data_IF_533151453156
#
_entry.id   IF_533151453156
#
_cell.length_a   1.000
_cell.length_b   1.000
_cell.length_c   1.000
_cell.angle_alpha   90.00
_cell.angle_beta   90.00
_cell.angle_gamma   90.00
#
_symmetry.space_group_name_H-M   'P 1'
#
loop_
_entity.id
_entity.type
_entity.pdbx_description
1 polymer ?
#
# COMPACT_ATOMS: atom_id res chain seq x y z
N UNK A 1 -31.13 -10.79 11.69
CA UNK A 1 -29.37 -10.06 11.78
C UNK A 1 -29.87 -8.56 11.74
N UNK A 2 -29.69 -8.15 12.85
CA UNK A 2 -29.94 -7.00 12.97
C UNK A 2 -28.59 -6.78 11.61
N UNK A 3 -28.65 -5.57 10.99
CA UNK A 3 -27.65 -4.87 9.56
C UNK A 3 -27.57 -3.71 9.85
N UNK A 4 -26.39 -3.19 9.68
CA UNK A 4 -26.07 -1.68 10.08
C UNK A 4 -26.88 -0.87 9.04
N UNK A 5 -27.53 0.26 9.35
CA UNK A 5 -27.98 1.12 8.70
C UNK A 5 -26.96 1.86 7.73
N UNK A 6 -26.37 2.12 7.05
CA UNK A 6 -25.37 3.10 6.25
C UNK A 6 -26.47 4.12 5.68
N UNK A 7 -25.50 5.84 5.75
CA UNK A 7 -26.10 7.11 4.92
C UNK A 7 -26.67 6.88 3.69
N UNK A 8 -27.49 7.19 3.04
CA UNK A 8 -27.94 6.93 1.83
C UNK A 8 -26.91 7.44 0.84
N UNK A 9 -26.22 8.92 1.84
CA UNK A 9 -25.28 9.25 0.82
C UNK A 9 -24.38 8.82 0.43
N UNK A 10 -23.59 7.52 0.63
CA UNK A 10 -22.54 7.03 0.59
C UNK A 10 -23.20 6.41 -0.85
N UNK A 11 -23.72 5.40 -0.98
CA UNK A 11 -24.70 4.96 -2.38
C UNK A 11 -24.71 6.02 -3.42
N UNK A 12 -25.09 7.24 -3.11
CA UNK A 12 -25.48 8.59 -3.96
C UNK A 12 -23.93 8.53 -5.01
N UNK A 13 -22.79 8.98 -3.66
CA UNK A 13 -21.37 9.30 -4.41
C UNK A 13 -20.90 7.63 -4.94
N UNK A 14 -21.09 6.44 -4.44
CA UNK A 14 -20.40 5.66 -4.91
C UNK A 14 -21.16 5.58 -6.51
N UNK A 15 -22.94 5.73 -6.93
CA UNK A 15 -23.12 5.48 -7.89
C UNK A 15 -23.17 6.59 -9.17
N UNK A 16 -22.57 8.07 -8.45
CA UNK A 16 -21.73 8.81 -8.89
C UNK A 16 -20.38 8.77 -9.53
N UNK A 17 -19.91 8.47 -8.61
CA UNK A 17 -18.49 7.91 -9.40
C UNK A 17 -18.26 6.58 -10.13
N UNK A 18 -19.75 5.94 -10.19
CA UNK A 18 -19.38 4.30 -10.87
C UNK A 18 -20.09 5.03 -12.39
N UNK A 19 -21.20 5.81 -12.42
CA UNK A 19 -21.41 6.20 -13.45
C UNK A 19 -20.75 6.66 -14.27
N UNK A 20 -19.86 7.32 -13.52
CA UNK A 20 -18.39 8.41 -14.49
C UNK A 20 -17.31 7.33 -14.95
N UNK A 21 -17.08 6.35 -14.28
CA UNK A 21 -16.00 5.36 -14.51
C UNK A 21 -16.60 4.65 -15.44
N UNK A 22 -17.89 4.00 -15.43
CA UNK A 22 -18.89 3.05 -16.57
C UNK A 22 -19.28 3.80 -17.95
N UNK A 23 -18.90 4.74 -18.05
CA UNK A 23 -19.08 5.17 -19.54
C UNK A 23 -18.26 4.59 -20.04
N UNK A 24 -17.16 4.07 -20.20
CA UNK A 24 -16.63 3.27 -21.09
C UNK A 24 -15.55 2.00 -20.26
N UNK A 25 -16.25 0.92 -19.90
CA UNK A 25 -15.31 0.17 -18.78
C UNK A 25 -14.08 -0.14 -19.65
N UNK A 26 -13.13 0.19 -19.02
CA UNK A 26 -11.49 -0.25 -19.46
C UNK A 26 -11.42 -1.65 -18.57
N UNK A 27 -11.84 -2.73 -19.73
CA UNK A 27 -10.99 -3.88 -18.77
C UNK A 27 -9.64 -4.12 -19.31
N UNK A 28 -8.61 -4.03 -17.59
CA UNK A 28 -6.92 -3.78 -17.57
C UNK A 28 -6.57 -4.96 -18.54
N UNK A 29 -6.98 -6.35 -18.42
CA UNK A 29 -6.85 -7.14 -18.80
C UNK A 29 -6.66 -7.19 -20.27
N UNK A 30 -7.23 -6.72 -21.38
CA UNK A 30 -7.21 -6.16 -22.66
C UNK A 30 -5.87 -5.33 -23.01
N UNK A 31 -5.23 -4.38 -22.02
CA UNK A 31 -4.22 -3.09 -22.19
C UNK A 31 -3.30 -4.12 -21.58
N UNK A 32 -2.97 -4.76 -20.66
CA UNK A 32 -2.25 -5.92 -20.31
C UNK A 32 -1.67 -6.80 -21.33
N UNK A 33 -2.86 -7.11 -22.21
CA UNK A 33 -2.41 -8.65 -23.37
C UNK A 33 -1.69 -7.68 -24.37
N UNK A 34 -2.32 -6.17 -24.67
CA UNK A 34 -1.69 -5.03 -25.50
C UNK A 34 -0.51 -5.15 -25.15
N UNK A 35 0.06 -4.69 -23.96
CA UNK A 35 1.36 -4.43 -23.24
C UNK A 35 2.29 -5.66 -23.64
N UNK A 36 1.59 -6.88 -23.04
CA UNK A 36 2.60 -8.31 -23.33
C UNK A 36 3.20 -8.62 -24.48
N UNK A 37 2.12 -8.39 -25.46
CA UNK A 37 2.52 -8.16 -27.29
C UNK A 37 3.46 -7.41 -26.84
N UNK A 38 3.36 -6.28 -27.11
CA UNK A 38 4.30 -5.25 -27.32
C UNK A 38 5.89 -5.39 -26.67
N UNK A 39 6.23 -5.80 -25.43
CA UNK A 39 7.08 -5.38 -24.73
C UNK A 39 7.66 -4.31 -24.38
N UNK A 40 9.29 -4.47 -23.89
CA UNK A 40 9.64 -3.16 -23.72
C UNK A 40 10.14 -2.48 -24.96
N UNK A 41 9.86 -1.88 -25.80
CA UNK A 41 10.20 -1.45 -26.90
C UNK A 41 10.58 0.46 -26.45
N UNK A 42 11.64 0.49 -27.32
CA UNK A 42 12.06 2.32 -28.18
C UNK A 42 12.97 2.51 -26.61
N UNK A 43 12.56 4.37 -25.98
CA UNK A 43 12.85 4.80 -24.99
C UNK A 43 12.16 5.06 -23.79
N UNK A 44 11.11 5.21 -24.30
CA UNK A 44 9.71 5.12 -23.41
C UNK A 44 9.53 4.77 -22.00
N UNK A 45 9.40 5.85 -21.27
CA UNK A 45 9.69 5.37 -19.34
C UNK A 45 8.19 5.01 -19.25
N UNK A 46 8.02 4.02 -18.17
CA UNK A 46 6.73 3.16 -17.96
C UNK A 46 6.40 4.11 -16.58
N UNK A 47 7.21 4.80 -15.76
CA UNK A 47 6.80 5.96 -14.84
C UNK A 47 7.97 7.00 -14.55
N UNK A 48 7.32 7.58 -13.77
CA UNK A 48 8.07 9.20 -13.53
C UNK A 48 9.21 8.69 -12.99
N UNK A 49 10.62 9.53 -13.12
CA UNK A 49 11.68 8.83 -12.68
C UNK A 49 11.75 9.14 -11.08
N UNK A 50 11.13 9.98 -10.58
CA UNK A 50 11.06 10.33 -9.20
C UNK A 50 9.87 9.67 -8.52
N UNK A 51 9.58 8.70 -9.01
CA UNK A 51 8.95 7.83 -8.47
C UNK A 51 9.58 6.54 -7.84
N UNK A 52 11.08 6.79 -8.64
CA UNK A 52 12.10 4.91 -8.36
C UNK A 52 12.79 5.69 -6.87
N UNK A 53 12.13 4.08 -5.83
CA UNK A 53 12.71 4.54 -4.62
C UNK A 53 14.25 3.88 -5.28
N UNK A 54 15.22 4.88 -5.45
CA UNK A 54 16.48 4.93 -5.57
C UNK A 54 17.17 6.35 -5.57
N UNK A 55 18.27 6.75 -5.14
CA UNK A 55 18.80 7.86 -4.98
C UNK A 55 19.09 7.69 -6.15
N UNK A 56 18.50 8.27 -7.34
CA UNK A 56 18.61 8.57 -8.74
C UNK A 56 19.62 9.98 -8.83
N UNK A 57 19.24 11.05 -8.25
CA UNK A 57 19.83 12.58 -8.21
C UNK A 57 20.89 12.57 -7.96
N UNK A 58 21.36 11.73 -6.84
CA UNK A 58 22.69 11.87 -6.00
C UNK A 58 23.39 10.38 -6.56
N UNK A 59 23.15 9.55 -7.33
CA UNK A 59 23.78 8.61 -7.85
C UNK A 59 24.60 8.47 -9.49
N UNK A 60 25.64 8.73 -9.28
CA UNK A 60 26.46 9.18 -10.42
C UNK A 60 26.42 7.67 -11.61
N UNK A 61 26.07 6.88 -10.88
CA UNK A 61 26.36 5.60 -11.70
C UNK A 61 24.82 5.10 -12.34
N UNK A 62 23.52 5.68 -11.57
CA UNK A 62 22.37 5.46 -11.86
C UNK A 62 21.92 6.63 -12.97
N UNK A 63 22.61 7.60 -12.86
CA UNK A 63 22.95 9.09 -13.68
C UNK A 63 23.90 8.41 -15.31
N UNK A 64 24.34 7.60 -15.03
CA UNK A 64 24.67 7.15 -16.11
C UNK A 64 24.29 6.25 -17.17
N UNK A 65 22.91 5.97 -17.02
CA UNK A 65 22.04 5.30 -17.73
C UNK A 65 21.36 5.92 -18.93
N UNK A 66 21.84 5.67 -19.93
CA UNK A 66 21.18 6.18 -21.71
C UNK A 66 19.40 6.13 -21.48
N UNK A 67 19.06 6.83 -22.28
CA UNK A 67 17.03 6.47 -22.11
C UNK A 67 16.90 5.23 -22.40
N UNK A 68 17.23 4.30 -23.19
CA UNK A 68 16.54 3.23 -23.68
C UNK A 68 17.02 2.14 -22.20
N UNK A 69 17.84 2.60 -21.23
CA UNK A 69 18.65 1.65 -19.83
C UNK A 69 17.47 2.63 -19.07
N UNK A 70 16.99 3.57 -18.97
CA UNK A 70 16.32 4.16 -18.08
C UNK A 70 14.85 3.58 -18.24
N UNK A 71 14.75 3.45 -19.57
CA UNK A 71 13.26 3.01 -20.15
C UNK A 71 12.97 1.30 -19.41
N UNK A 72 13.94 0.35 -19.40
CA UNK A 72 14.07 -0.82 -19.01
C UNK A 72 14.06 -0.78 -17.23
N UNK A 73 14.21 0.13 -16.43
CA UNK A 73 14.36 0.31 -15.20
C UNK A 73 13.33 0.77 -14.51
N UNK A 74 12.54 1.87 -15.52
CA UNK A 74 11.19 2.05 -15.20
C UNK A 74 10.15 0.91 -15.86
N UNK A 75 10.03 0.28 -16.63
CA UNK A 75 9.67 -0.83 -16.81
C UNK A 75 9.83 -1.91 -15.49
N UNK A 76 10.45 -2.42 -15.23
CA UNK A 76 10.77 -3.27 -14.03
C UNK A 76 10.25 -2.36 -12.65
N UNK A 77 10.55 -1.42 -12.72
CA UNK A 77 10.11 -0.77 -11.40
C UNK A 77 8.32 -0.94 -11.56
N UNK A 78 7.58 -0.35 -12.99
CA UNK A 78 6.44 -0.61 -12.99
C UNK A 78 5.87 -2.16 -12.32
N UNK A 79 6.47 -3.00 -13.40
CA UNK A 79 5.92 -4.19 -13.14
C UNK A 79 6.19 -4.94 -11.76
N UNK A 80 7.09 -4.57 -10.99
CA UNK A 80 7.13 -4.54 -9.84
C UNK A 80 5.90 -4.03 -8.53
N UNK A 81 6.47 -2.76 -8.85
CA UNK A 81 4.90 -2.12 -8.29
C UNK A 81 3.80 -2.46 -8.23
N UNK A 82 3.38 -3.05 -9.32
CA UNK A 82 2.20 -3.84 -9.74
C UNK A 82 1.80 -4.97 -9.11
N UNK A 83 3.07 -5.97 -9.00
CA UNK A 83 2.91 -7.30 -8.29
C UNK A 83 2.75 -7.00 -6.83
N UNK A 84 3.55 -5.58 -6.58
CA UNK A 84 2.88 -5.69 -5.21
C UNK A 84 1.52 -5.03 -4.81
N UNK A 85 1.13 -4.64 -5.53
CA UNK A 85 -0.12 -3.99 -5.23
C UNK A 85 -1.20 -5.50 -5.70
N UNK A 86 -0.84 -6.43 -6.49
CA UNK A 86 -1.60 -7.54 -6.99
C UNK A 86 -1.73 -8.39 -5.50
N UNK A 87 -0.25 -8.34 -4.85
CA UNK A 87 -0.62 -9.04 -3.76
C UNK A 87 -1.13 -8.69 -2.44
N UNK A 88 -1.60 -7.34 -2.61
CA UNK A 88 -2.56 -6.57 -1.34
C UNK A 88 -3.85 -7.25 -2.08
N UNK A 89 -3.78 -6.88 -3.36
CA UNK A 89 -5.93 -7.11 -3.50
C UNK A 89 -5.95 -8.27 -3.30
N UNK A 90 -4.96 -9.24 -3.48
CA UNK A 90 -5.24 -10.81 -2.91
C UNK A 90 -6.20 -11.12 -1.63
N UNK A 91 -5.48 -10.07 -0.63
CA UNK A 91 -6.60 -10.12 0.65
C UNK A 91 -7.17 -9.46 0.83
N UNK A 92 -7.30 -8.33 -0.32
CA UNK A 92 -8.95 -7.48 -0.25
C UNK A 92 -9.75 -8.02 -0.80
N UNK A 93 -9.63 -9.04 -1.76
CA UNK A 93 -10.61 -9.81 -2.12
C UNK A 93 -11.04 -11.19 -0.91
N UNK A 94 -10.38 -11.24 -0.39
CA UNK A 94 -10.78 -12.68 0.72
C UNK A 94 -11.51 -11.59 1.80
N UNK A 95 -11.17 -10.02 2.26
CA UNK A 95 -12.08 -9.24 3.33
C UNK A 95 -13.01 -8.36 2.31
N UNK A 96 -13.15 -7.89 1.52
CA UNK A 96 -14.50 -7.18 1.00
C UNK A 96 -15.26 -8.24 1.53
N UNK A 97 -15.35 -9.73 0.65
CA UNK A 97 -16.45 -10.44 1.02
C UNK A 97 -16.94 -10.78 2.25
N UNK A 98 -15.66 -10.98 3.32
CA UNK A 98 -16.30 -11.41 4.54
C UNK A 98 -16.81 -10.06 5.35
N UNK A 99 -16.45 -9.31 4.95
CA UNK A 99 -17.34 -7.86 4.97
C UNK A 99 -18.98 -7.49 4.91
N UNK A 100 -18.91 -7.94 3.50
CA UNK A 100 -20.06 -7.89 2.46
C UNK A 100 -21.25 -8.89 3.29
N UNK A 101 -20.41 -9.95 3.36
CA UNK A 101 -21.60 -11.00 3.76
C UNK A 101 -21.74 -10.82 5.50
N UNK A 102 -20.67 -10.78 5.91
CA UNK A 102 -20.75 -10.22 8.02
C UNK A 102 -21.30 -9.26 8.60
N UNK A 103 -21.61 -7.96 7.33
CA UNK A 103 -21.87 -7.08 7.77
C UNK A 103 -23.29 -6.14 7.81
N UNK A 104 -23.48 -6.43 6.04
CA UNK A 104 -24.71 -5.93 5.20
C UNK A 104 -25.54 -6.83 5.24
N UNK A 105 -26.73 -6.53 4.87
CA UNK A 105 -27.76 -7.49 4.45
C UNK A 105 -27.38 -8.00 2.39
N UNK A 106 -27.83 -9.45 2.89
CA UNK A 106 -27.37 -9.86 1.21
C UNK A 106 -28.38 -8.89 0.23
N UNK A 107 -27.70 -8.42 -0.87
CA UNK A 107 -28.05 -7.42 -2.15
C UNK A 107 -28.24 -6.11 -1.69
N UNK A 108 -27.81 -5.70 -0.29
CA UNK A 108 -27.76 -3.92 -0.41
C UNK A 108 -26.79 -3.67 -1.59
N UNK A 109 -26.98 -1.93 -1.46
CA UNK A 109 -26.14 -1.50 -2.35
C UNK A 109 -24.81 -1.66 -1.53
N UNK A 110 -23.77 -1.51 -0.39
CA UNK A 110 -22.85 -1.65 0.01
C UNK A 110 -22.02 -2.81 0.24
N UNK A 111 -23.31 -4.31 0.17
CA UNK A 111 -23.41 -5.62 -0.23
C UNK A 111 -22.83 -5.74 -1.77
N UNK A 112 -23.29 -5.10 -2.90
CA UNK A 112 -23.11 -5.08 -3.98
C UNK A 112 -22.00 -4.29 -4.28
N UNK A 113 -21.70 -3.05 -3.69
CA UNK A 113 -20.38 -2.47 -3.75
C UNK A 113 -19.27 -3.31 -3.62
N UNK A 114 -19.25 -3.81 -2.51
CA UNK A 114 -18.02 -4.54 -2.07
C UNK A 114 -17.94 -5.97 -3.43
N UNK A 115 -19.06 -6.70 -3.66
CA UNK A 115 -19.09 -7.73 -4.24
C UNK A 115 -18.39 -7.39 -5.93
N UNK A 116 -18.55 -6.29 -6.55
CA UNK A 116 -18.10 -5.63 -7.21
C UNK A 116 -16.59 -4.87 -7.26
N UNK A 117 -16.26 -4.25 -6.31
CA UNK A 117 -14.99 -4.13 -5.69
C UNK A 117 -14.10 -5.17 -5.86
N UNK A 118 -14.64 -6.50 -5.41
CA UNK A 118 -13.84 -8.01 -5.34
C UNK A 118 -13.67 -8.10 -6.85
N UNK A 119 -14.59 -8.29 -7.87
CA UNK A 119 -14.34 -8.80 -9.49
C UNK A 119 -13.60 -7.59 -10.18
N UNK A 120 -13.27 -6.73 -9.44
CA UNK A 120 -12.24 -5.08 -10.55
C UNK A 120 -11.25 -5.86 -9.48
N UNK A 121 -10.62 -5.94 -8.54
CA UNK A 121 -9.60 -6.29 -7.76
C UNK A 121 -9.13 -8.01 -8.54
N UNK A 122 -9.79 -8.64 -8.72
CA UNK A 122 -9.66 -10.02 -9.58
C UNK A 122 -8.62 -9.36 -10.93
N UNK A 123 -9.29 -8.49 -11.53
CA UNK A 123 -9.31 -8.16 -13.17
C UNK A 123 -7.90 -7.65 -12.79
N UNK A 124 -7.39 -6.87 -12.05
CA UNK A 124 -6.19 -5.88 -11.69
C UNK A 124 -5.51 -7.17 -11.45
N UNK A 125 -5.24 -8.01 -10.54
CA UNK A 125 -4.36 -9.49 -10.41
C UNK A 125 -4.08 -9.68 -11.63
N UNK A 126 -4.84 -10.11 -12.50
CA UNK A 126 -4.70 -11.01 -13.75
C UNK A 126 -3.63 -9.97 -14.58
N UNK A 127 -4.21 -8.88 -15.14
CA UNK A 127 -3.56 -7.70 -15.68
C UNK A 127 -2.45 -7.74 -15.26
N UNK A 128 -1.71 -6.99 -14.18
CA UNK A 128 -0.65 -7.06 -13.35
C UNK A 128 0.69 -8.15 -13.52
N UNK A 129 -0.34 -9.74 -13.14
CA UNK A 129 0.74 -10.95 -13.35
C UNK A 129 0.93 -10.86 -14.57
N UNK A 130 0.29 -10.76 -15.76
CA UNK A 130 0.57 -10.31 -17.04
C UNK A 130 1.51 -9.57 -17.83
N UNK A 131 1.39 -8.10 -17.06
CA UNK A 131 2.81 -7.16 -17.36
C UNK A 131 4.02 -7.28 -16.64
N UNK A 132 3.69 -8.03 -15.52
CA UNK A 132 5.18 -8.79 -14.54
C UNK A 132 6.03 -10.25 -15.80
N UNK A 133 5.25 -11.04 -16.15
CA UNK A 133 5.42 -12.39 -16.66
C UNK A 133 6.22 -11.20 -18.24
N UNK A 134 5.41 -10.48 -18.59
CA UNK A 134 6.06 -9.58 -19.80
C UNK A 134 7.27 -9.36 -19.75
N UNK A 135 7.79 -8.57 -18.40
CA UNK A 135 8.67 -7.85 -17.84
C UNK A 135 9.80 -9.03 -17.54
N UNK A 136 9.51 -9.93 -17.27
CA UNK A 136 10.33 -11.44 -16.79
C UNK A 136 10.99 -11.66 -18.26
N UNK A 137 9.92 -11.92 -19.10
CA UNK A 137 10.17 -12.70 -20.64
C UNK A 137 11.49 -11.89 -21.06
N UNK A 138 11.20 -10.53 -20.85
CA UNK A 138 12.00 -9.28 -22.04
C UNK A 138 13.08 -9.32 -21.20
N UNK A 139 13.51 -9.39 -19.98
CA UNK A 139 14.36 -9.16 -18.94
C UNK A 139 15.30 -10.31 -18.62
N UNK A 140 14.93 -11.95 -19.38
CA UNK A 140 15.70 -13.26 -19.43
C UNK A 140 15.77 -13.78 -18.14
N UNK A 141 14.57 -13.42 -17.23
CA UNK A 141 14.39 -13.77 -15.94
C UNK A 141 13.57 -15.09 -15.53
N UNK A 142 13.66 -16.15 -15.07
CA UNK A 142 12.24 -16.84 -14.39
C UNK A 142 12.19 -15.88 -12.58
N UNK A 143 10.64 -15.74 -12.38
CA UNK A 143 10.91 -14.94 -11.33
C UNK A 143 9.54 -15.25 -11.20
N UNK A 144 8.73 -15.87 -9.76
CA UNK A 144 7.88 -16.25 -9.17
C UNK A 144 6.81 -14.46 -9.17
N UNK A 145 5.47 -14.77 -9.44
CA UNK A 145 4.33 -13.41 -9.23
C UNK A 145 4.28 -14.12 -7.71
N UNK A 146 3.93 -14.89 -7.42
CA UNK A 146 3.68 -14.61 -6.29
C UNK A 146 4.84 -14.92 -5.02
N UNK A 147 4.76 -14.18 -4.00
CA UNK A 147 5.00 -14.02 -2.39
C UNK A 147 4.29 -13.65 -1.74
N UNK A 148 5.42 -13.84 -0.74
CA UNK A 148 4.22 -14.06 1.01
C UNK A 148 3.49 -12.36 1.28
N UNK A 149 2.51 -12.73 1.26
CA UNK A 149 1.38 -11.52 1.00
C UNK A 149 2.20 -10.37 1.71
N UNK A 150 2.39 -8.84 0.71
CA UNK A 150 2.72 -8.23 1.69
C UNK A 150 2.04 -7.16 1.98
N UNK A 151 0.69 -7.58 2.37
CA UNK A 151 -0.67 -6.61 2.90
C UNK A 151 0.37 -5.45 3.86
N UNK A 152 1.34 -4.56 3.57
CA UNK A 152 1.33 -3.16 3.49
C UNK A 152 1.46 -2.12 3.21
N UNK A 153 0.72 -0.86 2.66
CA UNK A 153 0.89 -0.24 1.96
C UNK A 153 2.13 0.84 2.94
N UNK A 154 2.80 0.38 2.72
CA UNK A 154 4.12 1.25 3.45
C UNK A 154 3.84 1.22 4.64
N UNK A 155 2.90 0.69 5.54
CA UNK A 155 2.59 0.98 7.19
C UNK A 155 3.22 0.88 7.85
N UNK A 156 4.51 -0.37 7.50
CA UNK A 156 5.46 -0.36 8.91
C UNK A 156 6.54 -0.83 8.26
N UNK A 157 7.49 -0.35 9.17
CA UNK A 157 9.03 -1.34 8.95
C UNK A 157 8.97 -2.74 9.70
N UNK A 158 9.38 -3.85 8.92
CA UNK A 158 9.24 -5.21 9.16
C UNK A 158 10.55 -5.79 9.77
N UNK A 159 11.10 -6.29 10.82
CA UNK A 159 11.99 -7.37 10.90
C UNK A 159 12.42 -8.02 9.60
N UNK A 160 13.59 -8.06 9.05
CA UNK A 160 14.10 -8.98 7.79
C UNK A 160 13.49 -10.73 8.42
N UNK A 161 13.73 -10.89 9.72
CA UNK A 161 13.77 -12.02 10.21
C UNK A 161 12.19 -12.71 10.57
N UNK A 162 11.75 -11.82 10.63
CA UNK A 162 10.10 -12.08 10.24
C UNK A 162 9.13 -12.36 8.88
N UNK A 163 9.44 -11.78 8.11
CA UNK A 163 9.72 -11.51 6.32
C UNK A 163 9.98 -12.63 6.34
N UNK A 164 11.18 -13.18 6.49
CA UNK A 164 11.49 -14.82 6.02
C UNK A 164 10.84 -15.69 6.41
N UNK A 165 10.01 -15.52 7.82
CA UNK A 165 9.19 -16.41 8.54
C UNK A 165 7.86 -16.26 8.28
N UNK A 166 7.28 -15.45 7.35
CA UNK A 166 5.88 -15.46 6.77
C UNK A 166 5.74 -16.35 5.60
N UNK A 167 4.99 -17.74 5.93
CA UNK A 167 4.03 -18.48 5.48
C UNK A 167 2.55 -17.77 4.55
N UNK A 168 2.47 -18.05 3.78
CA UNK A 168 1.23 -17.61 3.07
C UNK A 168 0.56 -18.67 3.33
N UNK A 169 0.69 -19.79 3.66
CA UNK A 169 -0.09 -20.90 4.44
C UNK A 169 -0.53 -20.79 6.15
N UNK A 170 -1.77 -20.33 5.66
CA UNK A 170 -2.70 -20.49 7.29
C UNK A 170 -1.77 -20.85 8.18
N UNK A 171 -0.80 -20.79 9.07
CA UNK A 171 -0.57 -21.99 10.40
C UNK A 171 -1.13 -20.88 11.80
N UNK A 172 -2.17 -21.71 12.39
CA UNK A 172 -3.45 -20.98 13.33
C UNK A 172 -2.37 -21.98 14.34
N UNK A 173 -1.44 -20.72 15.32
CA UNK A 173 -0.57 -21.53 16.13
C UNK A 173 -1.45 -21.11 17.21
N UNK A 174 -1.13 -21.07 19.04
CA UNK A 174 -2.03 -21.14 20.49
C UNK A 174 -1.82 -19.63 20.58
N UNK A 175 -1.23 -18.53 20.16
CA UNK A 175 -1.31 -17.29 19.93
C UNK A 175 -2.56 -16.93 19.30
N UNK A 176 -2.49 -17.26 18.22
CA UNK A 176 -3.98 -16.49 17.07
C UNK A 176 -4.82 -17.43 17.31
N UNK A 177 -5.03 -18.61 17.81
CA UNK A 177 -6.52 -19.12 19.16
C UNK A 177 -6.72 -18.50 20.01
N UNK A 178 -5.92 -18.08 20.87
CA UNK A 178 -5.87 -17.35 22.23
C UNK A 178 -6.82 -15.88 21.29
N UNK A 179 -6.26 -15.65 20.55
CA UNK A 179 -6.66 -14.22 20.54
C UNK A 179 -8.22 -14.58 19.33
N UNK A 180 -8.36 -15.60 18.57
CA UNK A 180 -9.63 -15.99 18.12
C UNK A 180 -11.05 -16.10 19.12
N UNK A 181 -10.03 -17.08 20.50
CA UNK A 181 -11.12 -17.36 21.74
C UNK A 181 -11.72 -15.79 22.13
N UNK A 182 -10.53 -14.94 22.25
CA UNK A 182 -10.93 -13.21 22.76
C UNK A 182 -12.33 -12.40 22.28
N UNK A 183 -11.34 -12.99 20.56
CA UNK A 183 -12.82 -12.08 19.78
C UNK A 183 -14.33 -12.94 20.02
N UNK A 184 -14.40 -14.73 19.94
CA UNK A 184 -15.74 -15.19 19.90
C UNK A 184 -16.28 -14.96 21.60
N UNK A 185 -15.64 -14.50 22.36
CA UNK A 185 -15.93 -14.29 24.15
C UNK A 185 -16.72 -12.41 23.92
N UNK A 186 -16.82 -12.25 22.08
CA UNK A 186 -17.36 -10.70 22.30
C UNK A 186 -16.36 -9.50 22.63
N UNK A 187 -17.36 -8.16 23.27
CA UNK A 187 -16.80 -6.66 22.99
C UNK A 187 -15.70 -6.87 24.55
N UNK A 188 -16.80 -7.82 25.48
CA UNK A 188 -15.74 -7.68 26.88
C UNK A 188 -13.99 -8.03 27.21
N UNK A 189 -13.71 -8.85 25.78
CA UNK A 189 -12.59 -9.54 26.23
C UNK A 189 -11.80 -8.52 25.17
N UNK A 190 -12.16 -7.19 24.38
CA UNK A 190 -11.57 -6.69 23.58
C UNK A 190 -10.15 -5.80 24.32
N UNK A 191 -10.01 -5.62 25.32
CA UNK A 191 -9.08 -5.33 26.60
C UNK A 191 -7.72 -5.92 26.38
N UNK A 192 -8.61 -7.36 26.38
CA UNK A 192 -7.51 -8.34 26.49
C UNK A 192 -6.22 -8.60 25.71
N UNK A 193 -7.15 -8.34 24.48
CA UNK A 193 -6.01 -7.93 22.94
C UNK A 193 -5.41 -7.25 23.32
N UNK A 194 -6.20 -5.94 23.39
CA UNK A 194 -4.86 -4.87 23.41
C UNK A 194 -4.11 -5.01 24.28
N UNK A 195 -4.01 -5.28 25.68
CA UNK A 195 -3.17 -5.52 26.47
C UNK A 195 -1.97 -6.63 26.19
N UNK A 196 -2.53 -7.83 25.32
CA UNK A 196 -1.77 -8.82 25.26
C UNK A 196 -0.62 -7.89 23.90
N UNK A 197 -1.58 -7.32 22.51
CA UNK A 197 -0.43 -6.60 21.68
C UNK A 197 0.75 -5.74 22.46
N UNK A 198 -0.34 -5.14 23.79
CA UNK A 198 1.03 -4.26 24.50
C UNK A 198 2.14 -4.30 25.12
N UNK A 199 1.97 -6.33 25.41
CA UNK A 199 3.04 -6.35 25.89
C UNK A 199 3.95 -7.44 25.21
N UNK A 200 3.24 -7.82 24.13
CA UNK A 200 3.89 -8.48 23.27
C UNK A 200 4.90 -7.64 21.95
N UNK A 201 5.94 -8.09 21.67
CA UNK A 201 6.61 -7.28 20.78
C UNK A 201 5.94 -6.94 19.58
N UNK A 202 6.81 -6.24 18.31
CA UNK A 202 6.07 -5.92 16.79
C UNK A 202 5.54 -6.35 16.26
N UNK A 203 5.97 -8.44 16.22
CA UNK A 203 6.10 -8.88 15.14
C UNK A 203 4.36 -10.04 15.90
N UNK A 204 3.98 -10.05 17.06
CA UNK A 204 2.75 -10.28 17.87
C UNK A 204 1.66 -9.06 17.28
N UNK A 205 1.75 -8.24 17.54
CA UNK A 205 1.12 -7.13 16.87
C UNK A 205 0.76 -7.44 15.65
N UNK A 206 1.80 -7.42 14.77
CA UNK A 206 1.72 -7.27 13.27
C UNK A 206 0.80 -8.46 12.77
N UNK A 207 1.04 -10.04 13.39
CA UNK A 207 0.52 -11.42 13.05
C UNK A 207 -0.90 -11.51 13.58
N UNK A 208 -1.23 -10.63 14.75
CA UNK A 208 -2.58 -10.71 15.62
C UNK A 208 -3.41 -9.63 14.54
N UNK A 209 -2.96 -8.23 14.55
CA UNK A 209 -3.65 -7.30 13.05
C UNK A 209 -3.63 -8.39 11.72
N UNK A 210 -2.95 -8.43 11.44
CA UNK A 210 -3.40 -9.12 9.85
C UNK A 210 -4.06 -10.42 10.28
N UNK A 211 -4.48 -11.31 11.26
CA UNK A 211 -5.55 -12.59 11.68
C UNK A 211 -7.05 -11.74 11.70
N UNK A 212 -6.60 -11.03 12.46
CA UNK A 212 -8.14 -9.94 12.93
C UNK A 212 -8.95 -9.37 11.16
N UNK A 213 -8.01 -8.69 10.26
CA UNK A 213 -8.57 -8.37 9.12
C UNK A 213 -8.59 -9.19 8.20
N UNK A 214 -8.48 -9.98 8.51
CA UNK A 214 -8.37 -11.25 7.20
C UNK A 214 -8.77 -12.56 7.40
N UNK A 215 -8.91 -13.43 8.44
CA UNK A 215 -8.93 -14.54 8.70
C UNK A 215 -10.25 -14.58 10.00
N UNK A 216 -10.11 -13.26 10.62
CA UNK A 216 -10.87 -14.03 12.24
C UNK A 216 -12.55 -13.32 11.60
N UNK A 217 -12.28 -12.88 10.64
CA UNK A 217 -13.70 -12.26 10.00
C UNK A 217 -14.78 -13.69 9.61
N UNK A 218 -13.89 -13.89 9.02
CA UNK A 218 -14.44 -15.37 8.29
C UNK A 218 -15.07 -16.64 9.39
N UNK A 219 -14.00 -16.59 10.25
CA UNK A 219 -14.55 -17.59 11.57
C UNK A 219 -15.27 -17.66 12.55
N UNK A 220 -15.88 -16.14 12.24
CA UNK A 220 -17.08 -15.29 13.81
C UNK A 220 -17.89 -15.21 12.81
N UNK A 221 -19.58 -15.47 14.20
CA UNK A 221 -20.35 -15.21 13.53
C UNK A 221 -20.67 -13.48 13.25
N UNK A 222 -21.68 -13.30 12.19
CA UNK A 222 -21.88 -11.73 11.95
C UNK A 222 -22.09 -11.09 12.91
N UNK A 223 -22.89 -11.55 14.49
CA UNK A 223 -23.72 -10.79 15.41
C UNK A 223 -22.04 -10.28 15.93
N UNK A 224 -21.38 -10.75 16.08
CA UNK A 224 -19.95 -10.77 17.22
C UNK A 224 -19.20 -9.34 15.84
N UNK A 225 -18.81 -10.02 15.01
CA UNK A 225 -18.13 -9.48 13.94
C UNK A 225 -18.75 -7.86 13.93
N UNK A 226 -19.87 -7.56 13.81
CA UNK A 226 -20.75 -6.33 14.03
C UNK A 226 -20.34 -5.84 15.45
N UNK A 227 -20.29 -6.27 16.01
CA UNK A 227 -20.45 -5.77 17.91
C UNK A 227 -18.77 -5.02 18.05
N UNK A 228 -17.96 -6.15 17.74
CA UNK A 228 -16.40 -5.49 17.99
C UNK A 228 -16.06 -4.45 16.84
N UNK A 229 -16.92 -4.48 15.81
CA UNK A 229 -16.28 -3.44 14.89
C UNK A 229 -14.93 -4.08 13.89
N UNK A 230 -14.84 -5.72 13.50
CA UNK A 230 -13.96 -5.97 13.08
C UNK A 230 -14.39 -5.57 10.98
N UNK A 231 -15.24 -5.32 10.73
CA UNK A 231 -16.05 -5.01 9.34
C UNK A 231 -15.30 -3.29 9.26
N UNK A 232 -15.15 -2.13 10.77
CA UNK A 232 -14.24 -1.14 10.84
C UNK A 232 -13.05 -0.94 10.59
N UNK A 233 -12.79 -1.90 11.01
CA UNK A 233 -11.03 -2.43 11.25
C UNK A 233 -10.19 -2.66 9.92
N UNK A 234 -11.29 -4.05 9.28
CA UNK A 234 -10.69 -3.94 8.06
C UNK A 234 -10.63 -2.90 6.71
N UNK A 235 -11.75 -2.03 6.85
CA UNK A 235 -11.83 -1.13 5.72
C UNK A 235 -11.22 0.22 6.10
N UNK A 236 -11.43 0.58 7.24
CA UNK A 236 -10.22 1.33 7.50
C UNK A 236 -8.62 1.49 7.19
N UNK A 237 -8.54 -0.06 7.68
CA UNK A 237 -7.00 0.17 7.39
C UNK A 237 -6.77 -0.26 5.96
N UNK A 238 -7.85 -1.20 4.92
CA UNK A 238 -7.89 -0.68 3.82
C UNK A 238 -7.69 0.37 2.68
N UNK A 239 -8.60 1.26 3.53
CA UNK A 239 -8.06 2.92 3.29
C UNK A 239 -6.69 3.41 3.72
N UNK A 240 -5.93 2.90 4.61
CA UNK A 240 -4.78 2.94 4.92
C UNK A 240 -4.00 2.75 3.50
N UNK A 241 -4.31 1.50 3.59
CA UNK A 241 -3.62 0.91 1.96
C UNK A 241 -3.69 1.37 0.79
N UNK A 242 -5.19 2.27 0.70
CA UNK A 242 -5.55 2.98 -0.89
C UNK A 242 -4.79 4.43 -0.59
N UNK A 243 -4.07 4.94 0.65
CA UNK A 243 -3.45 5.90 0.53
C UNK A 243 -2.54 5.88 -0.10
N UNK A 244 -1.51 5.11 0.03
CA UNK A 244 -0.47 4.70 -0.43
C UNK A 244 -0.57 4.40 -2.14
N UNK A 245 -0.99 3.36 -2.36
CA UNK A 245 -1.83 3.01 -3.56
C UNK A 245 -2.37 4.57 -5.06
N UNK A 246 -3.00 5.16 -3.72
CA UNK A 246 -3.49 6.82 -4.87
C UNK A 246 -2.86 7.56 -4.89
N UNK A 247 -1.60 7.81 -3.86
CA UNK A 247 -0.07 8.54 -3.80
C UNK A 247 0.25 8.27 -5.17
N UNK A 248 0.74 7.02 -4.99
CA UNK A 248 1.82 6.24 -6.39
C UNK A 248 1.43 6.64 -7.69
N UNK A 249 -0.26 6.25 -7.73
CA UNK A 249 -0.84 6.04 -9.16
C UNK A 249 -0.86 7.15 -9.42
N UNK A 250 -1.39 8.71 -8.78
CA UNK A 250 -1.78 9.63 -9.08
C UNK A 250 0.27 10.19 -9.57
N UNK A 251 1.06 9.98 -8.74
CA UNK A 251 2.39 10.04 -9.13
C UNK A 251 2.79 9.52 -10.29
N UNK A 252 2.70 8.59 -10.58
CA UNK A 252 3.58 7.22 -11.57
C UNK A 252 3.84 8.08 -12.87
N UNK A 253 2.69 8.51 -13.52
CA UNK A 253 2.77 9.45 -14.73
C UNK A 253 2.80 10.96 -14.51
N UNK A 254 3.10 11.49 -13.26
CA UNK A 254 3.00 13.13 -13.29
C UNK A 254 4.30 14.19 -14.38
N UNK A 255 3.77 15.17 -14.81
CA UNK A 255 4.66 16.27 -15.65
C UNK A 255 4.51 15.28 -16.77
N UNK A 256 3.44 14.91 -17.66
CA UNK A 256 3.46 14.38 -18.93
C UNK A 256 4.18 15.38 -20.20
N UNK A 257 4.31 16.60 -19.91
CA UNK A 257 5.04 17.43 -20.47
C UNK A 257 6.32 17.65 -20.80
N UNK A 258 7.04 16.81 -19.50
CA UNK A 258 8.67 16.87 -19.66
C UNK A 258 8.92 15.03 -20.28
N UNK A 259 8.25 14.33 -20.03
CA UNK A 259 8.68 12.79 -20.37
C UNK A 259 7.57 11.92 -20.91
N UNK A 260 8.99 11.39 -22.29
CA UNK A 260 8.01 10.54 -23.00
C UNK A 260 7.52 8.89 -22.48
N UNK A 261 6.12 9.29 -21.91
CA UNK A 261 5.57 8.09 -21.43
C UNK A 261 4.77 6.70 -22.66
N UNK A 262 5.09 5.42 -21.72
CA UNK A 262 4.58 4.34 -22.87
C UNK A 262 2.84 4.79 -22.55
N UNK A 263 2.06 4.65 -24.10
CA UNK A 263 1.23 5.04 -23.34
C UNK A 263 0.41 4.05 -23.15
N UNK A 264 0.38 2.27 -23.72
CA UNK A 264 -0.36 1.41 -22.91
C UNK A 264 -0.42 1.09 -21.33
N UNK A 265 0.96 1.76 -20.44
CA UNK A 265 1.44 2.03 -19.48
C UNK A 265 0.58 2.92 -18.63
N UNK A 266 0.24 4.09 -18.53
CA UNK A 266 -0.54 5.29 -18.59
C UNK A 266 -1.80 5.22 -18.85
N UNK A 267 -2.57 4.07 -19.81
CA UNK A 267 -3.91 3.50 -20.39
C UNK A 267 -4.04 2.84 -18.69
N UNK A 268 -3.22 1.64 -18.59
CA UNK A 268 -3.41 0.77 -17.79
C UNK A 268 -3.50 1.12 -16.19
N UNK A 269 -2.38 2.39 -15.86
CA UNK A 269 -2.55 3.09 -14.81
C UNK A 269 -3.84 3.99 -14.17
N UNK A 270 -4.95 4.45 -15.51
CA UNK A 270 -5.46 5.47 -15.44
C UNK A 270 -6.79 4.70 -15.10
N UNK A 271 -7.07 3.45 -16.23
CA UNK A 271 -8.38 2.33 -15.18
C UNK A 271 -8.01 1.72 -14.38
N UNK A 272 -7.09 1.34 -13.64
CA UNK A 272 -6.68 1.55 -12.29
C UNK A 272 -7.11 2.01 -11.34
N UNK A 273 -5.93 3.56 -11.05
CA UNK A 273 -6.24 4.69 -10.62
C UNK A 273 -7.54 4.99 -10.60
N UNK A 274 -8.80 4.69 -11.69
CA UNK A 274 -10.23 5.31 -11.89
C UNK A 274 -11.08 4.57 -10.40
N UNK A 275 -10.43 2.93 -10.62
CA UNK A 275 -11.33 1.95 -9.91
C UNK A 275 -10.81 2.23 -8.46
N UNK A 276 -9.61 2.67 -8.04
CA UNK A 276 -8.81 3.12 -6.69
C UNK A 276 -10.38 3.80 -6.46
N UNK A 277 -9.76 4.64 -7.09
CA UNK A 277 -10.66 6.03 -6.72
C UNK A 277 -11.95 6.05 -5.55
N UNK A 278 -12.51 4.65 -6.35
CA UNK A 278 -14.12 4.36 -5.66
C UNK A 278 -13.84 3.38 -4.53
N UNK A 279 -12.99 2.47 -4.46
CA UNK A 279 -12.86 1.33 -3.41
C UNK A 279 -11.79 2.40 -1.76
N UNK A 280 -10.95 3.49 -2.39
CA UNK A 280 -10.84 4.39 -1.23
C UNK A 280 -11.95 5.22 -0.14
N UNK A 281 -12.82 5.43 -1.27
CA UNK A 281 -13.89 6.21 -0.84
C UNK A 281 -14.95 5.09 -0.18
N UNK A 282 -15.14 4.04 -0.57
CA UNK A 282 -15.74 2.75 0.01
C UNK A 282 -14.78 2.36 1.71
N UNK A 283 -13.76 2.32 1.54
CA UNK A 283 -13.12 1.90 2.55
C UNK A 283 -12.96 3.22 3.46
N UNK A 284 -13.19 4.29 3.38
CA UNK A 284 -13.30 5.54 4.66
C UNK A 284 -14.55 5.39 5.03
N UNK A 285 -15.46 5.58 4.13
CA UNK A 285 -17.00 6.30 4.36
C UNK A 285 -17.80 5.01 5.23
N UNK A 286 -17.81 3.81 4.55
CA UNK A 286 -18.37 2.77 5.27
C UNK A 286 -17.35 2.58 6.11
N UNK A 287 -15.90 2.46 6.53
CA UNK A 287 -15.47 2.23 8.05
C UNK A 287 -15.70 3.03 8.63
N UNK A 288 -15.75 4.17 8.66
CA UNK A 288 -16.65 5.32 9.59
C UNK A 288 -17.93 4.98 10.00
N UNK A 289 -18.43 5.15 9.30
CA UNK A 289 -19.79 4.67 9.49
C UNK A 289 -20.31 3.13 10.06
N UNK A 290 -19.01 1.97 10.16
CA UNK A 290 -18.54 0.79 10.88
C UNK A 290 -18.39 1.60 12.34
N UNK A 291 -17.50 2.13 12.52
CA UNK A 291 -16.95 2.54 13.68
C UNK A 291 -17.77 3.63 14.20
N UNK A 292 -18.57 4.36 13.86
CA UNK A 292 -20.16 4.44 14.92
C UNK A 292 -21.14 3.78 15.30
N UNK A 293 -21.16 2.23 14.04
CA UNK A 293 -22.55 1.47 14.93
C UNK A 293 -21.62 0.31 15.50
N UNK A 294 -20.34 0.22 15.68
CA UNK A 294 -19.80 -0.79 17.32
C UNK A 294 -19.94 -0.34 18.45
N UNK A 295 -20.00 -1.21 19.32
CA UNK A 295 -20.26 -0.48 20.75
C UNK A 295 -18.72 0.11 21.45
N UNK A 296 -18.97 0.78 22.43
CA UNK A 296 -17.93 1.88 22.68
C UNK A 296 -16.42 0.92 23.27
N UNK A 297 -16.17 -0.18 23.80
CA UNK A 297 -15.47 -1.07 23.66
C UNK A 297 -15.05 -1.64 22.38
N UNK A 298 -15.71 -1.63 20.95
CA UNK A 298 -15.18 -1.82 20.12
C UNK A 298 -14.86 -0.68 19.00
N UNK A 299 -15.02 0.60 19.55
CA UNK A 299 -14.65 1.81 19.36
C UNK A 299 -13.10 1.99 19.57
N UNK A 300 -13.16 1.82 21.16
CA UNK A 300 -12.03 2.05 21.81
C UNK A 300 -10.36 1.28 21.37
N UNK A 301 -11.18 -0.42 21.21
CA UNK A 301 -10.46 -1.35 20.14
C UNK A 301 -10.22 -0.54 19.27
N UNK A 302 -10.70 -0.30 17.78
CA UNK A 302 -10.58 0.01 16.98
C UNK A 302 -9.45 0.96 16.96
N UNK A 303 -9.86 2.39 17.68
CA UNK A 303 -9.05 3.29 17.69
C UNK A 303 -7.15 3.41 18.20
N UNK A 304 -7.50 2.00 18.94
CA UNK A 304 -5.95 1.32 19.46
C UNK A 304 -5.16 0.84 18.10
N UNK A 305 -6.00 -0.09 17.75
CA UNK A 305 -5.35 -0.90 16.60
C UNK A 305 -4.96 0.67 15.09
N UNK A 306 -6.19 1.48 14.92
CA UNK A 306 -5.55 2.61 14.19
C UNK A 306 -4.67 4.03 14.11
N UNK A 307 -4.76 3.54 15.63
CA UNK A 307 -3.33 4.27 16.16
C UNK A 307 -2.00 3.67 15.80
N UNK A 308 -1.53 2.43 15.77
CA UNK A 308 -0.68 1.59 15.61
C UNK A 308 -0.36 1.87 14.63
N UNK A 309 -1.56 1.32 13.60
CA UNK A 309 -1.50 1.41 11.93
C UNK A 309 -0.58 2.73 11.54
N UNK A 310 -1.26 4.16 11.88
CA UNK A 310 -0.82 5.76 11.77
C UNK A 310 0.54 5.46 12.02
N UNK A 311 0.94 5.86 13.56
CA UNK A 311 2.06 6.04 13.50
C UNK A 311 3.59 5.28 13.48
N UNK A 312 3.02 3.86 12.41
CA UNK A 312 4.37 2.85 12.24
C UNK A 312 4.15 3.62 10.62
N UNK A 313 3.04 3.77 10.10
CA UNK A 313 2.74 4.61 8.49
C UNK A 313 3.41 6.12 8.89
N UNK A 314 3.16 6.90 9.33
CA UNK A 314 3.77 8.36 9.84
C UNK A 314 5.80 7.96 10.12
N UNK A 315 6.18 6.53 10.78
CA UNK A 315 7.53 6.38 10.80
C UNK A 315 7.65 5.59 9.56
N UNK A 316 7.25 5.07 8.78
CA UNK A 316 8.07 4.96 7.62
C UNK A 316 8.24 5.55 6.29
N UNK A 317 6.49 6.09 6.40
CA UNK A 317 6.75 7.20 5.20
C UNK A 317 7.33 8.63 5.16
N UNK A 318 7.71 9.18 6.68
CA UNK A 318 8.53 10.60 6.75
C UNK A 318 9.95 10.23 6.73
N UNK A 319 10.64 9.41 6.40
CA UNK A 319 11.72 8.79 6.85
C UNK A 319 12.34 9.11 5.27
N UNK A 320 13.72 9.93 4.98
CA UNK A 320 14.36 10.35 3.87
C UNK A 320 14.77 8.83 3.52
N UNK A 321 14.76 8.88 2.03
CA UNK A 321 15.25 7.60 1.19
C UNK A 321 16.63 6.79 1.99
N UNK A 322 17.93 7.89 2.19
CA UNK A 322 18.74 7.26 2.80
C UNK A 322 18.73 6.80 4.24
N UNK A 323 17.52 7.20 5.10
CA UNK A 323 17.57 7.02 6.47
C UNK A 323 16.73 5.43 6.02
N UNK A 324 16.07 5.43 5.12
CA UNK A 324 15.32 3.75 4.69
C UNK A 324 15.99 3.05 4.46
N UNK A 325 17.61 3.49 4.00
CA UNK A 325 18.50 2.43 3.27
C UNK A 325 19.44 1.96 4.52
N UNK A 326 19.44 3.20 5.65
CA UNK A 326 19.87 2.46 7.04
C UNK A 326 19.55 1.51 7.90
N UNK A 327 18.20 1.74 7.85
CA UNK A 327 17.56 0.67 8.31
C UNK A 327 17.62 -0.75 7.94
N UNK A 328 17.19 -0.76 6.84
CA UNK A 328 17.43 -1.96 5.71
C UNK A 328 18.65 -2.50 5.95
N UNK A 329 19.93 -1.99 6.30
CA UNK A 329 20.92 -2.39 7.03
C UNK A 329 21.12 -3.19 8.18
N UNK A 330 19.97 -2.48 8.71
CA UNK A 330 19.72 -3.40 10.66
C UNK A 330 18.81 -4.37 10.26
N UNK A 331 18.61 -4.42 9.25
CA UNK A 331 17.85 -5.68 8.94
C UNK A 331 16.43 -5.48 8.90
N UNK A 332 15.67 -3.66 8.70
CA UNK A 332 14.03 -3.83 8.69
C UNK A 332 14.23 -3.45 6.97
N UNK A 333 12.94 -4.39 6.84
CA UNK A 333 12.45 -4.26 5.32
C UNK A 333 11.76 -3.00 5.44
N UNK A 334 11.73 -2.29 4.32
CA UNK A 334 10.66 -0.98 3.76
C UNK A 334 10.59 -2.06 2.26
N UNK A 335 9.48 -1.50 2.29
CA UNK A 335 8.43 -2.13 0.79
C UNK A 335 8.91 -0.67 -0.53
N UNK A 336 8.94 0.09 -0.59
CA UNK A 336 10.03 1.33 -1.69
C UNK A 336 11.15 0.80 -1.78
N UNK A 337 12.08 0.51 -0.32
CA UNK A 337 13.36 0.07 -0.61
C UNK A 337 13.33 -0.97 -1.80
N UNK A 338 12.69 -1.92 -1.27
CA UNK A 338 11.81 -3.69 -1.66
C UNK A 338 12.03 -3.61 -2.95
N UNK A 339 10.96 -2.47 -3.48
CA UNK A 339 10.99 -2.08 -4.55
C UNK A 339 11.56 -1.50 -5.76
N UNK A 340 12.14 -0.53 -5.35
CA UNK A 340 13.20 -0.16 -6.08
C UNK A 340 14.57 -1.47 -6.24
N UNK A 341 15.15 -1.87 -5.30
CA UNK A 341 16.12 -2.77 -5.41
C UNK A 341 15.64 -3.55 -6.28
N UNK A 342 14.23 -4.50 -5.73
CA UNK A 342 14.33 -5.41 -6.80
C UNK A 342 14.12 -4.71 -8.24
N UNK A 343 13.34 -4.24 -8.49
CA UNK A 343 13.76 -3.49 -9.93
C UNK A 343 15.08 -2.81 -10.53
N UNK A 344 16.31 -2.45 -9.67
CA UNK A 344 17.27 -2.25 -9.98
C UNK A 344 17.73 -3.50 -10.49
N UNK A 345 17.76 -4.67 -9.54
CA UNK A 345 18.74 -6.09 -9.78
C UNK A 345 17.93 -6.84 -11.28
N UNK A 346 16.56 -6.23 -11.17
CA UNK A 346 15.97 -7.20 -12.52
C UNK A 346 16.28 -6.57 -13.86
N UNK A 347 16.47 -5.26 -13.68
CA UNK A 347 16.83 -4.42 -14.93
C UNK A 347 18.67 -4.64 -15.23
N UNK A 348 19.38 -5.02 -14.22
CA UNK A 348 20.51 -5.35 -14.55
C UNK A 348 21.09 -6.98 -15.00
N UNK A 349 19.75 -7.58 -15.20
CA UNK A 349 19.70 -9.04 -16.18
C UNK A 349 20.17 -8.47 -17.51
N UNK A 350 18.98 -7.36 -18.03
CA UNK A 350 18.54 -7.00 -19.31
C UNK A 350 20.10 -6.90 -20.62
N UNK A 351 19.97 -7.68 -21.36
CA UNK A 351 21.30 -7.47 -22.24
C UNK A 351 21.67 -5.88 -23.08
N UNK A 352 20.86 -5.18 -22.74
CA UNK A 352 21.25 -3.73 -23.04
C UNK A 352 21.76 -2.69 -21.70
N UNK A 353 21.93 -3.62 -20.39
CA UNK A 353 22.33 -3.16 -19.35
C UNK A 353 23.80 -4.43 -19.20
N UNK A 354 24.50 -5.44 -20.07
CA UNK A 354 25.62 -5.60 -20.05
C UNK A 354 26.82 -5.31 -19.14
N UNK A 355 26.72 -3.99 -20.05
CA UNK A 355 28.30 -2.92 -19.89
C UNK A 355 27.90 -1.90 -18.02
N UNK A 356 26.79 -1.70 -17.36
CA UNK A 356 26.51 -1.63 -15.90
C UNK A 356 26.40 -2.35 -15.11
N UNK A 357 26.44 -3.85 -15.34
CA UNK A 357 26.42 -5.16 -14.18
C UNK A 357 27.50 -4.88 -12.95
N UNK A 358 26.91 -4.64 -12.13
CA UNK A 358 27.75 -4.73 -10.60
C UNK A 358 27.44 -5.13 -9.02
N UNK A 359 27.46 -5.42 -8.48
CA UNK A 359 27.50 -5.47 -7.17
C UNK A 359 26.52 -4.60 -6.77
N UNK A 360 25.28 -4.94 -6.42
CA UNK A 360 24.22 -4.16 -5.65
C UNK A 360 24.22 -4.07 -4.39
N UNK A 361 24.87 -4.92 -3.58
CA UNK A 361 25.41 -4.67 -2.18
C UNK A 361 26.26 -3.59 -1.85
N UNK A 362 27.22 -3.35 -3.17
CA UNK A 362 28.52 -2.39 -2.89
C UNK A 362 27.80 -1.33 -3.46
N UNK A 363 27.20 -1.16 -4.21
CA UNK A 363 26.45 -0.14 -4.63
C UNK A 363 25.40 0.80 -3.50
N UNK A 364 24.88 -0.37 -3.10
CA UNK A 364 23.33 0.19 -2.06
C UNK A 364 24.44 1.01 -1.10
N UNK A 365 25.92 0.39 -0.22
CA UNK A 365 26.72 0.60 0.39
C UNK A 365 27.65 2.01 0.10
N UNK A 366 27.63 2.19 -1.40
CA UNK A 366 28.36 3.48 -1.50
C UNK A 366 27.27 4.57 -1.33
N UNK A 367 25.62 3.90 -1.54
CA UNK A 367 24.96 5.03 -0.88
C UNK A 367 24.81 6.09 0.15
N UNK A 368 25.12 4.76 1.10
CA UNK A 368 25.14 5.10 2.40
C UNK A 368 26.57 6.34 3.23
N UNK A 369 27.71 6.18 2.24
CA UNK A 369 28.75 7.37 2.30
C UNK A 369 28.41 8.38 2.37
N UNK A 370 27.02 8.87 1.56
CA UNK A 370 26.92 10.20 0.92
C UNK A 370 27.11 11.28 2.19
N UNK A 371 27.20 12.32 1.97
CA UNK A 371 27.33 13.08 2.97
C UNK A 371 25.85 13.71 3.69
N UNK A 372 26.62 14.03 4.83
CA UNK A 372 25.45 14.05 6.08
C UNK A 372 24.32 15.25 5.47
N UNK A 373 24.47 16.24 4.86
CA UNK A 373 23.94 17.14 3.90
C UNK A 373 22.83 16.67 3.27
N UNK A 374 22.84 15.17 2.44
CA UNK A 374 21.74 15.23 1.67
C UNK A 374 21.04 13.82 2.41
N UNK A 375 20.87 13.49 3.50
CA UNK A 375 20.32 12.80 4.21
C UNK A 375 19.04 13.38 4.84
N UNK A 376 18.75 15.02 4.85
CA UNK A 376 17.62 15.33 5.26
C UNK A 376 17.06 16.40 3.77
N UNK A 377 17.24 15.61 3.02
CA UNK A 377 16.95 16.99 1.50
C UNK A 377 16.03 16.06 0.63
N UNK A 378 14.71 16.10 0.80
CA UNK A 378 13.81 15.25 -0.05
C UNK A 378 13.93 16.51 -1.45
N UNK A 379 13.26 15.33 -2.44
CA UNK A 379 12.58 16.47 -4.03
C UNK A 379 11.06 16.60 -3.96
N UNK A 380 10.88 17.12 -4.74
CA UNK A 380 9.84 17.52 -5.58
C UNK A 380 8.53 16.09 -5.27
N UNK A 381 8.97 15.38 -5.68
CA UNK A 381 7.84 13.86 -5.91
C UNK A 381 7.80 13.63 -4.08
N UNK A 382 8.36 13.61 -3.97
CA UNK A 382 8.84 13.14 -2.14
C UNK A 382 7.49 14.08 -1.21
N UNK A 383 8.01 15.21 -1.27
CA UNK A 383 7.16 16.71 -0.85
C UNK A 383 5.79 16.31 -1.28
N UNK A 384 5.16 16.19 -2.65
CA UNK A 384 3.87 15.57 -2.92
C UNK A 384 3.15 14.57 -2.39
N UNK A 385 4.65 13.32 -2.23
CA UNK A 385 3.57 12.19 -1.55
C UNK A 385 3.31 12.67 -0.11
N UNK A 386 4.46 13.13 0.67
CA UNK A 386 4.32 13.76 2.07
C UNK A 386 3.14 14.33 2.48
N UNK A 387 2.95 15.74 1.23
CA UNK A 387 1.61 16.17 1.83
C UNK A 387 0.54 15.41 1.31
N UNK A 388 0.12 14.92 0.30
CA UNK A 388 -0.99 13.83 0.29
C UNK A 388 -1.37 13.06 0.77
N UNK A 389 -0.36 12.08 1.91
CA UNK A 389 -0.13 11.66 2.71
C UNK A 389 -0.79 12.46 4.24
N UNK A 390 -0.27 13.31 4.32
CA UNK A 390 -0.66 14.29 5.46
C UNK A 390 -1.59 14.58 5.67
N UNK A 391 -2.41 15.20 4.77
CA UNK A 391 -4.20 15.07 4.42
C UNK A 391 -4.64 14.19 4.82
N UNK A 392 -4.50 12.61 3.94
CA UNK A 392 -5.59 11.74 4.08
C UNK A 392 -5.35 11.44 5.77
N UNK A 393 -4.16 10.90 6.46
CA UNK A 393 -4.22 10.93 7.75
C UNK A 393 -4.33 12.04 8.99
N UNK A 394 -4.70 12.81 8.79
CA UNK A 394 -4.94 13.77 8.94
C UNK A 394 -6.77 14.14 9.41
N UNK A 395 -7.03 13.50 8.13
CA UNK A 395 -8.68 13.21 7.80
C UNK A 395 -8.94 12.12 8.61
N UNK A 396 -8.31 10.87 8.88
CA UNK A 396 -8.87 9.97 9.72
C UNK A 396 -8.36 10.23 11.41
N UNK A 397 -7.19 10.98 11.57
CA UNK A 397 -7.18 11.24 12.56
C UNK A 397 -8.34 12.01 13.76
N UNK A 398 -9.04 12.94 12.89
CA UNK A 398 -10.62 13.71 13.13
C UNK A 398 -11.41 12.54 13.31
N UNK A 399 -11.83 12.50 12.56
CA UNK A 399 -12.90 11.61 12.22
C UNK A 399 -12.75 10.06 13.74
N UNK A 400 -11.80 9.74 14.17
CA UNK A 400 -11.83 8.85 14.68
C UNK A 400 -10.80 9.07 16.28
N UNK A 401 -11.00 10.52 16.47
CA UNK A 401 -10.30 11.24 17.27
C UNK A 401 -9.05 10.49 17.80
N UNK A 402 -8.00 10.19 17.24
CA UNK A 402 -6.56 9.44 17.50
C UNK A 402 -5.73 10.90 18.25
N UNK A 403 -5.27 9.82 19.26
CA UNK A 403 -3.98 10.83 20.10
C UNK A 403 -2.50 10.12 20.01
N UNK A 404 -2.41 10.62 18.45
CA UNK A 404 -0.77 10.19 17.90
C UNK A 404 0.18 10.35 19.44
N UNK A 405 1.16 9.27 19.72
CA UNK A 405 2.44 9.31 20.74
C UNK A 405 3.75 10.09 19.70
N UNK A 406 3.19 11.20 20.33
CA UNK A 406 4.48 12.88 19.51
C UNK A 406 6.07 12.10 20.34
N UNK A 407 6.12 11.66 21.35
CA UNK A 407 7.15 10.84 21.98
C UNK A 407 7.98 9.46 21.10
N UNK A 408 6.65 9.06 21.01
CA UNK A 408 7.43 7.89 20.14
C UNK A 408 7.75 8.50 18.81
N UNK A 409 6.99 9.27 17.97
CA UNK A 409 7.45 9.84 16.94
C UNK A 409 8.60 10.73 16.43
N UNK A 410 8.72 11.02 17.74
CA UNK A 410 9.75 12.11 17.38
C UNK A 410 9.76 13.12 16.24
N UNK A 411 11.35 13.70 15.90
CA UNK A 411 11.38 14.41 14.53
C UNK A 411 10.38 13.90 13.63
N UNK A 412 9.66 12.66 13.23
CA UNK A 412 8.91 12.03 12.15
C UNK A 412 7.60 12.73 12.68
N UNK A 413 6.99 13.22 13.61
CA UNK A 413 5.84 13.76 14.07
C UNK A 413 6.43 15.04 13.16
N UNK A 414 7.17 16.14 13.28
CA UNK A 414 7.66 17.49 13.17
C UNK A 414 7.27 17.20 11.65
N UNK A 415 7.85 16.45 10.91
CA UNK A 415 7.80 16.44 9.26
C UNK A 415 6.44 15.71 9.11
N UNK A 416 5.78 15.18 9.18
CA UNK A 416 4.17 15.13 9.06
C UNK A 416 3.73 16.19 9.43
N UNK A 417 3.70 17.08 10.36
CA UNK A 417 3.21 18.66 10.55
C UNK A 417 3.26 19.58 9.66
N UNK A 418 5.12 19.46 9.35
CA UNK A 418 5.26 20.36 7.92
C UNK A 418 4.76 19.94 6.74
N UNK A 419 4.50 18.85 6.81
CA UNK A 419 4.59 18.11 5.22
C UNK A 419 2.62 18.32 5.11
N UNK A 420 1.83 18.47 6.41
CA UNK A 420 0.75 18.74 6.20
C UNK A 420 0.06 20.19 6.48
N UNK A 421 0.98 21.13 6.56
CA UNK A 421 1.09 22.92 7.01
C UNK A 421 1.65 22.93 5.56
N UNK A 422 2.44 22.65 4.53
CA UNK A 422 2.94 22.72 3.21
C UNK A 422 1.63 23.67 2.48
N UNK A 423 2.40 24.34 1.56
CA UNK A 423 1.43 25.30 1.15
C UNK A 423 2.23 25.92 -0.38
N UNK A 424 3.27 25.22 -0.75
CA UNK A 424 4.33 25.20 -1.88
C UNK A 424 5.09 24.07 -2.10
N UNK A 425 5.32 23.45 -3.39
CA UNK A 425 6.30 22.55 -3.18
C UNK A 425 7.29 23.35 -4.10
N UNK A 426 8.31 22.48 -3.49
CA UNK A 426 9.47 23.18 -4.22
C UNK A 426 10.38 22.35 -4.92
N UNK A 427 11.82 22.88 -5.26
CA UNK A 427 12.82 21.62 -6.27
C UNK A 427 13.20 20.89 -5.07
N UNK A 428 13.91 21.05 -4.17
CA UNK A 428 14.38 20.35 -2.99
C UNK A 428 13.69 21.32 -1.75
N UNK A 429 13.60 20.79 -0.44
CA UNK A 429 14.00 21.20 1.13
C UNK A 429 14.78 20.39 1.88
N UNK A 430 15.00 21.08 2.97
CA UNK A 430 15.64 20.21 3.67
C UNK A 430 14.76 19.49 5.55
N UNK A 431 14.98 18.84 5.25
CA UNK A 431 13.70 18.23 6.12
C UNK A 431 14.44 18.36 7.69
N UNK A 432 13.26 18.23 8.60
CA UNK A 432 13.96 18.65 10.30
C UNK A 432 14.55 17.15 10.85
#
# INVERSE_FOLDING_TARGET
MNTVKIDNRIPKIQNKLFEQAHTQPLELKTVAIAMSKQGIKGEKLYSHPGMLPLPVPICEYLFSFNSRQRSILSATFFANFYKFVANSEYQSLISNMSVAEKVFASYSDEFMILHQETNEEMDHIWSFRTVYSMVCREIGIESSFDEPSFFYGTVGAIPQSDFDNFDTRFTFDEDLNETLLNLQKGKNFLKKIVEQTQQQGKNFTYRTLRFMIGDAIRMLPAQIVQEIGLGSLTLLYRYMANIELKKSEAFLFDSPENFDYEPLAVELNQGHLTDEARHYTTSFDLGVELYRAASPEGQDFIRYFMQLILEDYISASFTTYLEKLDFTAQGIMLTDIRIGLNSLSMSLHHPELVDKRVDINQLVHSWRQVSSKWRNIIGYMEQKSWQYKSQQLERLIKELGLELNTSKLGNLYDRYKDALAMKEIQKVIEVA
#
